data_IF_369166152180
#
_entry.id   IF_369166152180
#
_cell.length_a   1.000
_cell.length_b   1.000
_cell.length_c   1.000
_cell.angle_alpha   90.00
_cell.angle_beta   90.00
_cell.angle_gamma   90.00
#
_symmetry.space_group_name_H-M   'P 1'
#
loop_
_entity.id
_entity.type
_entity.pdbx_description
1 polymer ?
#
# COMPACT_ATOMS: atom_id res chain seq x y z
N UNK A 1 45.47 -67.05 17.10
CA UNK A 1 44.08 -66.36 16.60
C UNK A 1 43.93 -65.94 17.54
N UNK A 2 43.06 -64.64 17.20
CA UNK A 2 42.71 -63.12 17.98
C UNK A 2 43.31 -62.31 18.73
N UNK A 3 42.90 -61.28 18.60
CA UNK A 3 42.81 -59.83 17.44
C UNK A 3 42.98 -58.67 18.09
N UNK A 4 43.53 -58.69 17.68
CA UNK A 4 43.44 -56.30 17.55
C UNK A 4 42.29 -55.81 17.46
N UNK A 5 41.65 -55.17 18.53
CA UNK A 5 41.14 -54.09 18.79
C UNK A 5 41.19 -52.78 19.33
N UNK A 6 41.48 -51.90 18.63
CA UNK A 6 41.45 -50.39 18.74
C UNK A 6 40.23 -49.78 18.82
N UNK A 7 40.02 -48.66 19.73
CA UNK A 7 38.38 -48.13 20.27
C UNK A 7 38.90 -46.77 19.23
N UNK A 8 37.64 -46.97 18.38
CA UNK A 8 36.95 -46.26 17.19
C UNK A 8 36.76 -44.27 17.85
N UNK A 9 37.47 -43.56 17.66
CA UNK A 9 37.28 -42.29 17.70
C UNK A 9 36.03 -41.49 16.95
N UNK A 10 35.36 -41.42 17.13
CA UNK A 10 34.06 -40.39 15.77
C UNK A 10 34.23 -39.23 16.69
N UNK A 11 35.19 -38.49 16.43
CA UNK A 11 34.99 -36.45 16.68
C UNK A 11 34.59 -35.98 15.32
N UNK A 12 34.52 -36.69 14.56
CA UNK A 12 34.46 -35.53 12.90
C UNK A 12 33.31 -35.72 12.80
N UNK A 13 32.38 -36.78 13.02
CA UNK A 13 30.75 -36.56 12.60
C UNK A 13 29.80 -35.60 13.04
N UNK A 14 30.41 -35.31 13.97
CA UNK A 14 29.21 -34.38 14.87
C UNK A 14 29.86 -32.83 15.01
N UNK A 15 30.95 -32.07 14.64
CA UNK A 15 31.66 -31.17 14.13
C UNK A 15 30.47 -30.98 12.71
N UNK A 16 30.98 -32.17 12.15
CA UNK A 16 30.40 -31.32 10.30
C UNK A 16 28.67 -30.95 10.67
N UNK A 17 28.01 -31.88 11.83
CA UNK A 17 26.53 -31.64 11.70
C UNK A 17 26.66 -30.09 12.48
N UNK A 18 27.26 -29.83 13.06
CA UNK A 18 26.80 -28.69 13.53
C UNK A 18 27.36 -27.48 12.92
N UNK A 19 28.42 -27.43 11.80
CA UNK A 19 28.87 -26.61 10.95
C UNK A 19 27.53 -26.57 9.70
N UNK A 20 26.79 -27.56 9.72
CA UNK A 20 26.43 -28.00 8.66
C UNK A 20 24.71 -27.03 9.18
N UNK A 21 24.56 -27.23 10.13
CA UNK A 21 23.35 -26.84 11.35
C UNK A 21 23.66 -25.10 11.31
N UNK A 22 25.06 -24.60 11.79
CA UNK A 22 25.22 -22.95 11.41
C UNK A 22 25.19 -22.72 9.88
N UNK A 23 25.23 -23.27 8.99
CA UNK A 23 25.48 -23.12 7.75
C UNK A 23 24.01 -22.42 7.54
N UNK A 24 23.38 -23.46 7.59
CA UNK A 24 21.69 -23.52 7.44
C UNK A 24 20.81 -22.34 7.97
N UNK A 25 21.39 -22.12 9.40
CA UNK A 25 20.73 -20.83 10.08
C UNK A 25 21.36 -19.58 9.57
N UNK A 26 22.45 -19.47 9.05
CA UNK A 26 23.00 -18.28 8.35
C UNK A 26 22.12 -17.81 6.89
N UNK A 27 21.80 -19.21 6.90
CA UNK A 27 21.11 -18.89 4.55
C UNK A 27 19.75 -17.65 5.24
N UNK A 28 18.82 -17.86 6.15
CA UNK A 28 17.88 -17.13 7.19
C UNK A 28 18.35 -15.84 7.03
N UNK A 29 18.52 -15.19 6.33
CA UNK A 29 18.99 -13.86 5.87
C UNK A 29 17.75 -12.89 5.69
N UNK A 30 17.40 -11.93 6.69
CA UNK A 30 16.40 -10.87 6.60
C UNK A 30 15.28 -10.88 5.39
N UNK A 31 14.80 -11.47 4.94
CA UNK A 31 13.90 -11.66 3.91
C UNK A 31 12.51 -11.78 4.59
N UNK A 32 12.36 -11.66 6.04
CA UNK A 32 11.10 -11.95 6.56
C UNK A 32 9.92 -10.64 7.25
N UNK A 33 11.22 -9.79 6.39
CA UNK A 33 10.15 -8.45 6.45
C UNK A 33 9.52 -8.06 5.54
N UNK A 34 8.79 -8.41 5.26
CA UNK A 34 7.54 -7.82 4.32
C UNK A 34 7.67 -6.25 4.72
N UNK A 35 8.11 -5.74 3.75
CA UNK A 35 8.43 -4.37 2.87
C UNK A 35 6.95 -4.15 3.56
N UNK A 36 7.06 -2.75 4.33
CA UNK A 36 5.68 -2.03 4.10
C UNK A 36 4.82 -1.82 3.05
N UNK A 37 3.77 -1.45 2.49
CA UNK A 37 3.05 -1.32 1.57
C UNK A 37 3.52 0.53 1.46
N UNK A 38 3.59 0.62 0.24
CA UNK A 38 4.28 2.00 0.13
C UNK A 38 2.96 3.27 -0.41
N UNK A 39 1.57 2.64 0.04
CA UNK A 39 0.47 3.42 0.01
C UNK A 39 -0.54 2.72 1.27
N UNK A 40 -1.34 3.66 1.56
CA UNK A 40 -2.08 3.03 2.46
C UNK A 40 -3.32 3.09 2.06
N UNK A 41 -3.89 1.82 1.18
CA UNK A 41 -5.33 1.61 0.58
C UNK A 41 -6.68 1.29 1.53
N UNK A 42 -6.26 1.14 2.31
CA UNK A 42 -7.46 0.73 3.36
C UNK A 42 -8.76 0.50 2.04
N UNK A 43 -10.20 1.01 2.27
CA UNK A 43 -10.73 0.89 1.54
C UNK A 43 -11.40 1.53 -0.41
N UNK A 44 -10.46 1.81 -0.11
CA UNK A 44 -10.11 2.66 -1.51
C UNK A 44 -10.78 1.95 -2.40
N UNK A 45 -10.30 0.74 -2.73
CA UNK A 45 -10.24 -0.17 -3.83
C UNK A 45 -12.16 -0.46 -3.73
N UNK A 46 -12.50 -0.74 -2.54
CA UNK A 46 -13.72 -0.86 -2.37
C UNK A 46 -15.02 0.01 -3.19
N UNK A 47 -14.32 1.62 -2.54
CA UNK A 47 -15.05 2.57 -3.10
C UNK A 47 -15.08 2.86 -4.42
N UNK A 48 -13.99 2.77 -5.14
CA UNK A 48 -13.61 2.44 -6.53
C UNK A 48 -15.16 1.73 -7.16
N UNK A 49 -15.14 0.03 -6.66
CA UNK A 49 -15.95 -0.62 -7.48
C UNK A 49 -17.34 -0.41 -7.27
N UNK A 50 -17.95 -0.11 -5.88
CA UNK A 50 -18.68 0.09 -5.46
C UNK A 50 -19.55 1.62 -6.36
N UNK A 51 -18.34 2.74 -6.36
CA UNK A 51 -18.48 3.67 -7.32
C UNK A 51 -18.99 3.35 -9.25
N UNK A 52 -18.43 2.33 -9.08
CA UNK A 52 -18.58 1.99 -10.75
C UNK A 52 -19.16 1.00 -10.71
N UNK A 53 -19.65 0.03 -10.23
CA UNK A 53 -21.05 -0.51 -9.72
C UNK A 53 -22.36 0.32 -10.18
N UNK A 54 -22.23 1.38 -9.62
CA UNK A 54 -23.53 2.06 -9.41
C UNK A 54 -24.58 1.62 -8.28
N UNK A 55 -23.65 0.61 -7.19
CA UNK A 55 -24.54 0.57 -6.06
C UNK A 55 -24.95 1.67 -5.38
N UNK A 56 -26.10 2.24 -5.19
CA UNK A 56 -26.81 3.13 -4.97
C UNK A 56 -26.70 4.05 -3.36
N UNK A 57 -25.19 3.78 -3.31
CA UNK A 57 -24.61 4.72 -2.31
C UNK A 57 -24.43 6.24 -2.89
N UNK A 58 -25.20 6.69 -1.74
CA UNK A 58 -24.77 8.16 -2.18
C UNK A 58 -23.40 8.98 -1.98
N UNK A 59 -22.99 9.82 -2.96
CA UNK A 59 -21.73 10.93 -2.95
C UNK A 59 -21.11 11.10 -1.48
N UNK A 60 -22.27 11.37 -0.86
CA UNK A 60 -21.76 11.66 0.45
C UNK A 60 -21.52 10.68 1.63
N UNK A 61 -21.87 9.47 1.75
CA UNK A 61 -21.62 8.17 2.51
C UNK A 61 -20.33 7.70 2.06
N UNK A 62 -20.06 7.92 0.53
CA UNK A 62 -19.02 7.72 -0.04
C UNK A 62 -17.60 8.62 0.16
N UNK A 63 -18.35 10.08 0.27
CA UNK A 63 -17.66 10.89 0.53
C UNK A 63 -16.37 10.69 2.04
N UNK A 64 -18.14 10.89 2.67
CA UNK A 64 -17.57 10.04 3.99
C UNK A 64 -16.28 9.09 4.61
N UNK A 65 -16.89 8.11 4.17
CA UNK A 65 -15.85 6.85 3.72
C UNK A 65 -14.43 7.09 3.95
N UNK A 66 -14.37 7.81 2.57
CA UNK A 66 -12.63 8.19 1.99
C UNK A 66 -11.86 9.43 3.07
N UNK A 67 -12.67 9.89 3.70
CA UNK A 67 -12.49 10.86 4.69
C UNK A 67 -11.91 10.46 5.75
N UNK A 68 -12.73 9.35 6.38
CA UNK A 68 -12.12 8.61 7.12
C UNK A 68 -10.96 7.78 7.36
N UNK A 69 -10.61 7.06 5.94
CA UNK A 69 -9.70 6.44 5.06
C UNK A 69 -8.30 7.37 5.49
N UNK A 70 -8.77 8.75 4.66
CA UNK A 70 -7.67 9.75 4.63
C UNK A 70 -7.09 9.95 6.07
N UNK A 71 -8.17 10.32 7.11
CA UNK A 71 -7.17 10.56 8.33
C UNK A 71 -6.40 9.26 8.73
N UNK A 72 -6.86 7.46 8.77
CA UNK A 72 -6.06 6.66 8.99
C UNK A 72 -4.82 6.65 7.96
N UNK A 73 -5.02 6.83 6.82
CA UNK A 73 -3.38 7.14 6.08
C UNK A 73 -2.63 7.90 6.27
N UNK A 74 -3.15 9.17 7.17
CA UNK A 74 -1.95 10.65 7.60
C UNK A 74 -1.67 9.85 8.96
N UNK A 75 -2.79 8.93 9.80
CA UNK A 75 -1.79 8.37 10.68
C UNK A 75 -0.96 7.87 11.43
N UNK A 76 -1.38 7.25 10.22
CA UNK A 76 0.08 5.98 9.91
C UNK A 76 1.24 6.27 9.13
N UNK A 77 1.40 7.66 8.51
CA UNK A 77 2.38 8.17 8.01
C UNK A 77 2.33 7.36 6.50
N UNK A 78 1.46 7.06 5.88
CA UNK A 78 1.37 6.50 4.64
C UNK A 78 1.07 7.42 3.44
N UNK A 79 1.63 7.12 2.55
CA UNK A 79 1.20 7.85 1.34
C UNK A 79 -0.48 7.72 0.79
N UNK A 80 -0.93 8.86 0.12
CA UNK A 80 -2.18 8.54 -0.26
C UNK A 80 -2.55 7.84 -2.02
N UNK A 81 -2.68 6.43 -2.44
CA UNK A 81 -2.63 6.17 -3.62
C UNK A 81 -3.09 6.96 -4.55
N UNK A 82 -2.57 6.88 -5.59
CA UNK A 82 -3.24 7.62 -6.95
C UNK A 82 -4.65 7.27 -7.42
N UNK A 83 -5.21 8.45 -7.69
CA UNK A 83 -6.40 8.80 -8.02
C UNK A 83 -7.32 9.04 -6.61
N UNK A 84 -6.76 8.95 -5.27
CA UNK A 84 -7.41 8.83 -4.21
C UNK A 84 -8.11 10.21 -3.82
N UNK A 85 -7.24 11.75 -4.27
CA UNK A 85 -8.08 12.83 -4.24
C UNK A 85 -8.77 12.99 -5.02
N UNK A 86 -8.70 12.60 -6.33
CA UNK A 86 -9.09 13.00 -7.60
C UNK A 86 -10.63 12.60 -7.50
N UNK A 87 -10.56 11.09 -7.14
CA UNK A 87 -11.68 10.74 -6.76
C UNK A 87 -12.55 11.06 -5.56
N UNK A 88 -12.29 11.27 -4.58
CA UNK A 88 -12.77 12.32 -3.44
C UNK A 88 -12.92 13.61 -3.83
N UNK A 89 -12.26 14.40 -4.59
CA UNK A 89 -12.90 15.41 -5.15
C UNK A 89 -14.21 15.49 -6.63
N UNK A 90 -14.17 14.32 -7.30
CA UNK A 90 -15.22 13.91 -8.11
C UNK A 90 -16.17 14.17 -7.07
N UNK A 91 -16.23 13.12 -5.79
CA UNK A 91 -16.89 13.20 -5.08
C UNK A 91 -17.87 14.28 -4.75
N UNK A 92 -16.80 15.44 -4.29
CA UNK A 92 -17.11 16.58 -3.80
C UNK A 92 -17.98 17.61 -5.32
N UNK A 93 -17.56 17.24 -6.61
CA UNK A 93 -18.33 17.88 -7.61
C UNK A 93 -19.63 17.79 -7.62
N UNK A 94 -20.07 16.51 -7.27
CA UNK A 94 -21.48 15.51 -7.77
C UNK A 94 -22.20 16.32 -6.10
N UNK A 95 -21.92 16.50 -5.28
CA UNK A 95 -22.48 17.77 -4.07
C UNK A 95 -22.61 18.53 -4.59
N UNK A 96 -22.01 18.93 -5.74
CA UNK A 96 -21.82 20.42 -5.77
C UNK A 96 -21.06 21.22 -5.44
N UNK A 97 -20.19 21.10 -4.10
CA UNK A 97 -19.39 21.35 -3.63
C UNK A 97 -17.79 21.76 -4.48
N UNK A 98 -17.65 22.63 -5.54
CA UNK A 98 -16.72 22.92 -6.29
C UNK A 98 -15.46 23.12 -5.69
N UNK A 99 -15.28 23.85 -4.42
CA UNK A 99 -14.12 24.53 -3.56
C UNK A 99 -13.69 23.05 -3.10
N UNK A 100 -14.04 22.58 -2.77
CA UNK A 100 -13.48 20.80 -2.44
C UNK A 100 -13.04 20.26 -3.49
N UNK A 101 -14.09 20.09 -4.55
CA UNK A 101 -13.56 19.70 -5.78
C UNK A 101 -11.88 20.15 -6.45
N UNK A 102 -12.08 20.93 -6.19
CA UNK A 102 -10.71 22.40 -6.95
C UNK A 102 -9.74 21.92 -5.65
N UNK A 103 -10.24 21.59 -4.86
CA UNK A 103 -9.00 21.68 -3.47
C UNK A 103 -8.36 20.46 -3.51
N UNK A 104 -8.85 19.19 -3.80
CA UNK A 104 -8.88 17.90 -4.33
C UNK A 104 -8.07 17.32 -5.02
N UNK A 105 -8.39 18.01 -6.29
CA UNK A 105 -7.84 17.94 -7.73
C UNK A 105 -6.52 18.55 -7.83
N UNK A 106 -6.39 19.60 -7.02
CA UNK A 106 -4.76 20.47 -6.72
C UNK A 106 -3.94 19.31 -5.89
N UNK A 107 -4.52 18.82 -5.05
CA UNK A 107 -3.64 17.88 -4.62
C UNK A 107 -3.02 16.87 -4.83
N UNK A 108 -4.32 16.11 -5.43
CA UNK A 108 -3.61 15.09 -6.29
C UNK A 108 -2.61 15.10 -7.47
N UNK A 109 -2.57 16.61 -8.54
CA UNK A 109 -1.31 17.43 -9.40
C UNK A 109 -0.26 17.49 -8.45
N UNK A 110 -0.30 17.92 -7.15
CA UNK A 110 0.84 17.98 -6.22
C UNK A 110 1.05 16.86 -6.20
N UNK A 111 0.71 15.88 -5.90
CA UNK A 111 1.43 14.55 -5.56
C UNK A 111 1.80 13.70 -6.43
N UNK A 112 0.71 13.34 -7.69
CA UNK A 112 1.21 13.09 -8.69
C UNK A 112 1.34 13.60 -9.91
N UNK A 113 2.36 14.76 -10.48
CA UNK A 113 2.90 15.19 -11.36
C UNK A 113 2.51 14.92 -12.63
N UNK A 114 2.40 13.34 -12.59
CA UNK A 114 2.09 12.69 -14.19
C UNK A 114 0.67 12.68 -14.31
N UNK A 115 -0.05 13.22 -13.25
CA UNK A 115 -1.18 13.49 -13.71
C UNK A 115 -1.45 14.92 -13.58
N UNK A 116 -1.02 15.50 -13.81
CA UNK A 116 -0.86 16.97 -13.77
C UNK A 116 -1.51 17.51 -15.76
N UNK A 117 -1.53 17.13 -16.25
CA UNK A 117 -2.29 17.15 -17.72
C UNK A 117 -3.89 16.78 -17.53
N UNK A 118 -3.99 16.01 -16.90
CA UNK A 118 -5.13 15.55 -16.92
C UNK A 118 -6.37 16.75 -15.88
N UNK A 119 -5.41 16.40 -14.25
CA UNK A 119 -5.84 17.36 -13.37
C UNK A 119 -6.24 18.94 -14.27
N UNK A 120 -5.26 19.34 -14.80
CA UNK A 120 -5.09 20.73 -15.54
C UNK A 120 -7.02 20.85 -16.47
N UNK A 121 -7.31 19.92 -17.28
CA UNK A 121 -7.72 19.49 -18.24
C UNK A 121 -8.81 19.84 -17.02
N UNK A 122 -9.38 18.87 -16.06
CA UNK A 122 -10.38 18.69 -14.94
C UNK A 122 -10.79 20.41 -14.67
N UNK A 123 -9.97 20.94 -13.73
CA UNK A 123 -10.01 22.14 -13.66
C UNK A 123 -10.11 23.22 -14.54
N UNK A 124 -9.90 23.27 -15.38
CA UNK A 124 -10.47 24.06 -16.16
C UNK A 124 -11.47 24.10 -16.72
N UNK A 125 -12.25 23.17 -17.55
CA UNK A 125 -13.68 22.59 -17.48
C UNK A 125 -14.46 22.86 -16.30
N UNK A 126 -14.26 22.76 -15.12
CA UNK A 126 -15.33 23.12 -14.03
C UNK A 126 -15.26 24.72 -13.34
N UNK A 127 -13.98 25.35 -13.73
CA UNK A 127 -13.92 26.90 -13.94
C UNK A 127 -15.03 27.67 -14.71
N UNK A 128 -15.29 27.10 -15.39
CA UNK A 128 -15.96 28.12 -16.75
C UNK A 128 -17.51 28.41 -16.17
N UNK A 129 -18.08 28.38 -15.37
CA UNK A 129 -19.43 28.47 -14.89
C UNK A 129 -19.59 29.50 -14.18
#
# INVERSE_FOLDING_TARGET
MHDHHTPNHQPKRTAAKIALLALALSLGGCANKATPPLYGWHGFEQNLDTYFRQDRESPDTQAKRMEDDLQKIRAAGQAMPPGFMAHLGLLYGKQGDMARFQQHLEAEKQQFPESQNFMDFLLRKFKSK
#
